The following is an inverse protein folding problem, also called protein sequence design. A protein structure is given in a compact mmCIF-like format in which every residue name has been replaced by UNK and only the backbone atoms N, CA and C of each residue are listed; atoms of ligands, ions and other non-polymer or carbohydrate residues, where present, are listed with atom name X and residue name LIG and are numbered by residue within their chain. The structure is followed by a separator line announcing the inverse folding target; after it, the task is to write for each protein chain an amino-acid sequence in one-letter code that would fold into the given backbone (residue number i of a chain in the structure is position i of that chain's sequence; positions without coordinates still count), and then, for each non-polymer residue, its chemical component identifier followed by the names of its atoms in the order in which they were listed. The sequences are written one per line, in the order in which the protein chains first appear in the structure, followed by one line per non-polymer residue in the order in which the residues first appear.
data_IF_440369213017
#
_entry.id   IF_440369213017
#
_cell.length_a   1.000
_cell.length_b   1.000
_cell.length_c   1.000
_cell.angle_alpha   90.00
_cell.angle_beta   90.00
_cell.angle_gamma   90.00
#
_symmetry.space_group_name_H-M   'P 1'
#
loop_
_entity.id
_entity.type
_entity.pdbx_description
1 polymer ?
#
# COMPACT_ATOMS: atom_id res chain seq x y z
N UNK A 1 50.73 -20.73 43.80
CA UNK A 1 49.93 -20.06 44.10
C UNK A 1 48.92 -20.27 42.81
N UNK A 2 47.79 -20.20 43.32
CA UNK A 2 46.62 -20.32 42.23
C UNK A 2 46.67 -18.61 42.09
N UNK A 3 46.15 -18.43 41.18
CA UNK A 3 45.28 -16.74 41.03
C UNK A 3 44.37 -17.02 39.57
N UNK A 4 43.38 -17.47 39.23
CA UNK A 4 42.18 -17.69 38.53
C UNK A 4 41.67 -16.10 38.36
N UNK A 5 41.66 -16.10 36.69
CA UNK A 5 41.31 -14.79 35.83
C UNK A 5 40.43 -15.10 35.19
N UNK A 6 38.75 -15.72 35.86
CA UNK A 6 37.48 -15.72 34.91
C UNK A 6 37.38 -14.84 34.17
N UNK A 7 37.92 -15.12 32.88
CA UNK A 7 37.10 -13.79 31.31
C UNK A 7 35.43 -14.32 31.60
N UNK A 8 35.30 -12.89 32.24
CA UNK A 8 33.91 -13.01 32.00
C UNK A 8 33.25 -12.33 30.88
N UNK A 9 33.82 -12.62 29.40
CA UNK A 9 32.55 -12.66 28.16
C UNK A 9 31.24 -12.49 28.31
N UNK A 10 31.06 -11.06 28.43
CA UNK A 10 29.33 -10.45 28.19
C UNK A 10 29.00 -11.33 27.43
N UNK A 11 28.32 -12.47 27.46
CA UNK A 11 26.67 -12.84 26.32
C UNK A 11 26.11 -11.34 25.95
N UNK A 12 26.52 -11.28 24.71
CA UNK A 12 26.09 -10.01 24.28
C UNK A 12 24.83 -11.12 23.43
N UNK A 13 23.55 -10.38 23.72
CA UNK A 13 22.56 -11.43 23.20
C UNK A 13 22.47 -10.78 21.82
N UNK A 14 21.94 -12.27 21.01
CA UNK A 14 21.56 -12.30 19.74
C UNK A 14 20.61 -11.03 19.36
N UNK A 15 19.86 -10.18 19.77
CA UNK A 15 18.76 -8.90 20.19
C UNK A 15 19.82 -7.77 20.27
N UNK A 16 21.03 -7.85 20.42
CA UNK A 16 21.90 -6.18 20.64
C UNK A 16 21.88 -6.13 19.58
N UNK A 17 22.88 -7.01 18.57
CA UNK A 17 23.26 -6.49 17.53
C UNK A 17 22.17 -5.85 16.49
N UNK A 18 20.49 -6.46 16.54
CA UNK A 18 19.21 -6.02 15.88
C UNK A 18 18.65 -5.07 16.57
N UNK A 19 18.56 -4.62 17.79
CA UNK A 19 18.39 -3.56 18.10
C UNK A 19 19.40 -1.87 18.02
N UNK A 20 20.59 -2.07 17.92
CA UNK A 20 21.61 -1.83 17.56
C UNK A 20 21.27 -1.26 16.19
N UNK A 21 21.27 -1.75 15.00
CA UNK A 21 20.69 -2.44 13.73
C UNK A 21 19.82 -1.11 13.20
N UNK A 22 18.69 -1.46 14.31
CA UNK A 22 17.31 -0.87 14.16
C UNK A 22 17.35 0.87 14.59
N UNK A 23 18.47 1.55 15.92
CA UNK A 23 18.83 1.96 15.81
C UNK A 23 19.50 3.24 14.94
N UNK A 24 20.72 2.66 13.97
CA UNK A 24 21.64 3.25 13.24
C UNK A 24 20.42 3.67 12.17
N UNK A 25 19.09 2.92 11.75
CA UNK A 25 18.43 3.26 10.56
C UNK A 25 17.45 4.59 10.97
N UNK A 26 17.14 4.67 12.04
CA UNK A 26 16.22 5.80 12.28
C UNK A 26 17.08 7.30 12.34
N UNK A 27 18.61 7.21 12.37
CA UNK A 27 19.38 8.32 12.13
C UNK A 27 19.65 9.06 10.83
N UNK A 28 19.37 7.75 10.12
CA UNK A 28 20.04 8.29 8.69
C UNK A 28 18.47 8.49 7.59
N UNK A 29 17.62 8.08 8.40
CA UNK A 29 15.91 8.66 7.71
C UNK A 29 15.58 9.45 8.69
N UNK A 30 16.18 10.59 9.09
CA UNK A 30 15.77 12.09 8.90
C UNK A 30 15.70 12.78 7.77
N UNK A 31 13.93 12.81 7.83
CA UNK A 31 13.56 13.49 5.91
C UNK A 31 13.91 14.60 6.51
N UNK A 32 14.87 15.56 5.62
CA UNK A 32 14.72 16.53 5.29
C UNK A 32 13.46 16.74 4.55
N UNK A 33 12.92 17.94 5.07
CA UNK A 33 11.47 18.94 4.97
C UNK A 33 11.51 19.19 3.67
N UNK A 34 11.86 18.66 2.51
CA UNK A 34 11.09 19.14 1.32
C UNK A 34 9.61 19.10 0.94
N UNK A 35 9.14 20.23 1.12
CA UNK A 35 8.20 20.90 0.69
C UNK A 35 7.60 19.68 -0.42
N UNK A 36 7.17 18.74 -0.53
CA UNK A 36 6.48 18.09 -1.03
C UNK A 36 4.69 18.68 -1.88
N UNK A 37 5.64 19.56 -3.21
CA UNK A 37 4.30 20.14 -4.05
C UNK A 37 3.52 18.73 -4.40
N UNK A 38 2.13 18.50 -4.29
CA UNK A 38 1.92 17.38 -4.79
C UNK A 38 1.89 17.36 -6.14
N UNK A 39 2.46 16.41 -6.81
CA UNK A 39 2.76 16.15 -8.21
C UNK A 39 1.64 15.44 -8.77
N UNK A 40 0.80 14.65 -8.12
CA UNK A 40 -0.36 13.60 -8.19
C UNK A 40 -1.67 13.67 -7.57
N UNK A 41 -2.58 14.80 -7.67
CA UNK A 41 -3.63 14.13 -6.61
C UNK A 41 -4.35 12.70 -7.15
N UNK A 42 -3.61 12.08 -6.15
CA UNK A 42 -4.46 10.44 -6.23
C UNK A 42 -6.15 10.56 -6.50
N UNK A 43 -6.68 9.79 -6.74
CA UNK A 43 -8.28 10.09 -6.86
C UNK A 43 -9.27 9.82 -5.81
N UNK A 44 -8.15 9.97 -4.57
CA UNK A 44 -8.80 10.21 -3.42
C UNK A 44 -8.86 11.92 -2.92
N UNK A 45 -8.00 12.51 -3.59
CA UNK A 45 -7.91 14.23 -3.71
C UNK A 45 -8.66 14.65 -4.43
N UNK A 46 -9.59 13.85 -5.87
CA UNK A 46 -9.66 14.51 -6.87
C UNK A 46 -11.58 15.41 -6.54
N UNK A 47 -11.77 16.43 -6.72
CA UNK A 47 -13.74 16.47 -6.53
C UNK A 47 -14.18 15.93 -7.08
N UNK A 48 -14.13 15.67 -8.44
CA UNK A 48 -14.91 15.05 -9.59
C UNK A 48 -14.98 13.07 -9.19
N UNK A 49 -14.60 12.82 -8.17
CA UNK A 49 -14.54 11.33 -7.32
C UNK A 49 -14.79 11.00 -6.65
N UNK A 50 -15.83 10.61 -6.11
CA UNK A 50 -16.44 10.03 -4.88
C UNK A 50 -16.15 8.68 -4.93
N UNK A 51 -15.08 8.16 -3.40
CA UNK A 51 -15.12 6.66 -2.50
C UNK A 51 -16.14 5.80 -2.66
N UNK A 52 -16.27 4.85 -3.44
CA UNK A 52 -16.93 4.20 -3.43
C UNK A 52 -16.60 2.31 -2.64
N UNK A 53 -17.61 1.64 -2.04
CA UNK A 53 -17.25 0.75 -0.91
C UNK A 53 -18.34 -0.37 -1.20
N UNK A 54 -17.81 -1.53 -2.33
CA UNK A 54 -18.60 -2.80 -2.50
C UNK A 54 -18.75 -4.31 -2.13
N UNK A 55 -19.23 -4.92 -1.86
CA UNK A 55 -18.89 -5.88 -1.86
C UNK A 55 -19.05 -7.05 -3.20
N UNK A 56 -18.01 -7.78 -3.65
CA UNK A 56 -17.68 -8.27 -4.40
C UNK A 56 -17.62 -9.90 -4.04
N UNK A 57 -18.34 -11.21 -5.03
CA UNK A 57 -17.90 -12.20 -4.64
C UNK A 57 -16.31 -12.64 -5.06
N UNK A 58 -15.69 -13.65 -4.17
CA UNK A 58 -14.08 -13.20 -4.35
C UNK A 58 -13.88 -13.90 -5.77
N UNK A 59 -14.47 -14.77 -6.38
CA UNK A 59 -13.59 -15.24 -7.52
C UNK A 59 -13.90 -13.93 -8.44
N UNK A 60 -15.18 -12.97 -8.11
CA UNK A 60 -15.40 -11.71 -9.39
C UNK A 60 -14.12 -10.78 -9.07
N UNK A 61 -14.38 -10.91 -8.10
CA UNK A 61 -12.76 -9.71 -7.21
C UNK A 61 -11.31 -10.34 -7.67
N UNK A 62 -10.71 -11.64 -7.81
CA UNK A 62 -10.14 -11.94 -8.42
C UNK A 62 -9.66 -11.97 -10.36
N UNK A 63 -10.80 -12.26 -10.66
CA UNK A 63 -11.16 -11.84 -12.35
C UNK A 63 -10.65 -10.96 -12.38
N UNK A 64 -11.87 -9.46 -11.92
CA UNK A 64 -11.22 -8.23 -12.12
C UNK A 64 -9.70 -7.69 -11.54
N UNK A 65 -9.28 -8.21 -11.18
CA UNK A 65 -7.52 -7.75 -11.14
C UNK A 65 -7.04 -8.57 -11.99
N UNK A 66 -7.16 -9.71 -11.99
CA UNK A 66 -6.33 -9.59 -13.45
C UNK A 66 -6.57 -9.16 -14.24
N UNK A 67 -7.78 -9.15 -14.80
CA UNK A 67 -7.84 -9.21 -16.33
C UNK A 67 -7.54 -7.17 -16.10
N UNK A 68 -7.77 -6.31 -14.94
CA UNK A 68 -7.13 -4.90 -14.88
C UNK A 68 -5.34 -5.17 -15.24
N UNK A 69 -5.02 -5.97 -13.85
CA UNK A 69 -3.81 -5.93 -14.39
C UNK A 69 -3.21 -6.09 -16.20
N UNK A 70 -3.96 -7.38 -16.60
CA UNK A 70 -3.52 -7.78 -17.91
C UNK A 70 -3.61 -6.34 -19.17
N UNK A 71 -4.60 -6.01 -18.43
CA UNK A 71 -5.16 -4.22 -19.75
C UNK A 71 -4.03 -3.04 -19.15
N UNK A 72 -3.46 -3.22 -18.32
CA UNK A 72 -2.43 -1.88 -17.55
C UNK A 72 -3.74 -1.16 -17.16
N UNK A 73 -5.39 -1.96 -16.70
CA UNK A 73 -5.85 -0.49 -16.56
C UNK A 73 -6.17 -0.68 -14.57
N UNK A 74 -6.58 0.54 -14.45
CA UNK A 74 -6.96 0.80 -13.03
C UNK A 74 -8.58 0.18 -12.85
N UNK A 75 -8.41 -1.17 -11.99
CA UNK A 75 -10.11 -1.61 -11.66
C UNK A 75 -11.16 -0.55 -11.00
N UNK A 76 -10.71 0.85 -11.02
CA UNK A 76 -11.89 1.70 -10.56
C UNK A 76 -12.29 1.97 -12.47
N UNK A 77 -11.55 2.12 -13.38
CA UNK A 77 -11.69 2.96 -14.54
C UNK A 77 -12.99 2.08 -14.94
N UNK A 78 -12.71 0.50 -14.87
CA UNK A 78 -13.14 -1.00 -15.26
C UNK A 78 -14.77 -0.73 -14.96
N UNK A 79 -14.84 -0.67 -13.71
CA UNK A 79 -15.89 -0.69 -13.17
C UNK A 79 -16.82 0.62 -13.15
N UNK A 80 -16.08 2.11 -13.13
CA UNK A 80 -17.02 2.96 -14.16
C UNK A 80 -17.48 2.81 -14.87
N UNK A 81 -16.82 2.53 -16.02
CA UNK A 81 -17.52 2.30 -17.64
C UNK A 81 -18.41 1.15 -17.36
N UNK A 82 -18.46 0.49 -16.31
CA UNK A 82 -19.66 -1.07 -16.59
C UNK A 82 -20.61 -0.54 -15.99
N UNK A 83 -20.79 0.43 -15.00
CA UNK A 83 -21.88 1.30 -14.30
C UNK A 83 -22.25 2.07 -15.03
N UNK A 84 -21.99 3.34 -15.91
CA UNK A 84 -22.18 4.09 -16.75
C UNK A 84 -22.78 3.25 -18.44
N UNK A 85 -22.32 2.06 -18.70
CA UNK A 85 -22.83 0.99 -19.80
C UNK A 85 -24.51 0.59 -19.13
N UNK A 86 -24.23 0.19 -18.18
CA UNK A 86 -25.35 -0.43 -17.20
C UNK A 86 -26.84 0.91 -17.01
N UNK A 87 -26.24 2.06 -16.53
CA UNK A 87 -27.12 2.46 -16.35
C UNK A 87 -28.09 3.69 -18.05
N UNK A 88 -26.73 3.69 -19.55
CA UNK A 88 -27.11 3.50 -20.43
C UNK A 88 -28.36 2.82 -20.80
N UNK A 89 -28.26 1.55 -20.42
CA UNK A 89 -28.68 0.49 -21.33
C UNK A 89 -30.24 1.00 -20.56
N UNK A 90 -30.44 1.40 -19.31
CA UNK A 90 -31.78 1.11 -18.86
C UNK A 90 -32.47 2.29 -18.60
N UNK A 91 -31.86 2.90 -19.86
CA UNK A 91 -32.34 4.68 -20.39
C UNK A 91 -33.17 4.64 -21.49
N UNK A 92 -32.67 2.93 -22.62
CA UNK A 92 -33.01 2.76 -23.89
C UNK A 92 -33.89 2.10 -23.50
N UNK A 93 -34.49 0.88 -22.71
CA UNK A 93 -35.77 0.76 -22.60
C UNK A 93 -37.09 1.01 -22.13
N UNK A 94 -36.77 2.31 -21.98
CA UNK A 94 -37.71 3.72 -21.87
C UNK A 94 -38.80 4.18 -22.75
N UNK A 95 -37.81 4.02 -23.90
CA UNK A 95 -38.60 4.52 -25.11
C UNK A 95 -39.13 3.35 -26.41
#
# INVERSE_FOLDING_TARGET
MELLILNNKKKSSRFDDLIDAARSRQQRDQPQLIEDKPTSYSKSTDPDYTRTTIYLPKQLHRQLKASAASQERQMSDILAELVEKWLLSLNQGEQ
#
